data_IF_515354758774
#
_entry.id   IF_515354758774
#
_cell.length_a   1.000
_cell.length_b   1.000
_cell.length_c   1.000
_cell.angle_alpha   90.00
_cell.angle_beta   90.00
_cell.angle_gamma   90.00
#
_symmetry.space_group_name_H-M   'P 1'
#
loop_
_entity.id
_entity.type
_entity.pdbx_description
1 polymer ?
#
# COMPACT_ATOMS: atom_id res chain seq x y z
N UNK A 1 -4.28 -19.64 -2.76
CA UNK A 1 -3.60 -19.66 -2.39
C UNK A 1 -2.16 -19.31 -2.68
N UNK A 2 -1.27 -19.14 -1.76
CA UNK A 2 0.36 -19.49 -1.90
C UNK A 2 0.80 -20.35 -2.48
N UNK A 3 1.41 -20.35 -3.53
CA UNK A 3 2.30 -21.81 -3.74
C UNK A 3 3.57 -21.67 -3.89
N UNK A 4 4.75 -22.65 -3.99
CA UNK A 4 6.18 -22.86 -3.93
C UNK A 4 6.79 -21.77 -5.07
N UNK A 5 5.77 -21.36 -6.37
CA UNK A 5 6.11 -20.87 -7.23
C UNK A 5 5.69 -19.02 -7.24
N UNK A 6 4.70 -19.45 -6.62
CA UNK A 6 4.31 -17.99 -6.33
C UNK A 6 3.45 -17.36 -4.97
N UNK A 7 4.18 -16.37 -4.82
CA UNK A 7 3.14 -15.73 -3.64
C UNK A 7 1.52 -15.43 -3.86
N UNK A 8 1.05 -14.56 -3.28
CA UNK A 8 0.09 -13.78 -2.96
C UNK A 8 0.28 -12.51 -3.19
N UNK A 9 -0.75 -11.62 -3.76
CA UNK A 9 -1.00 -10.20 -4.83
C UNK A 9 -0.01 -9.62 -3.51
N UNK A 10 0.90 -8.47 -4.15
CA UNK A 10 1.80 -7.24 -4.05
C UNK A 10 2.54 -6.97 -5.31
N UNK A 11 2.42 -5.94 -5.38
CA UNK A 11 2.90 -4.88 -6.57
C UNK A 11 3.76 -3.35 -5.86
N UNK A 12 4.89 -3.76 -6.27
CA UNK A 12 5.71 -2.63 -5.88
C UNK A 12 5.82 -2.11 -7.00
N UNK A 13 5.67 -0.17 -6.96
CA UNK A 13 5.81 0.88 -8.21
C UNK A 13 6.94 1.27 -7.88
N UNK A 14 7.97 1.32 -8.71
CA UNK A 14 8.82 2.83 -8.61
C UNK A 14 8.70 3.75 -8.89
N UNK A 15 8.44 4.88 -8.34
CA UNK A 15 8.31 6.00 -9.47
C UNK A 15 9.72 6.67 -8.97
N UNK A 16 10.24 7.22 -10.53
CA UNK A 16 11.04 7.39 -11.16
C UNK A 16 11.02 9.02 -11.27
N UNK A 17 11.22 9.89 -10.53
CA UNK A 17 11.09 11.14 -11.25
C UNK A 17 11.78 12.32 -10.47
N UNK A 18 12.52 13.57 -11.01
CA UNK A 18 13.51 14.28 -10.53
C UNK A 18 13.02 14.63 -9.16
N UNK A 19 11.91 15.00 -8.66
CA UNK A 19 11.33 16.41 -7.68
C UNK A 19 10.56 15.04 -6.94
N UNK A 20 9.92 14.31 -7.62
CA UNK A 20 8.82 13.36 -6.27
C UNK A 20 9.52 11.94 -7.05
N UNK A 21 10.47 10.75 -6.68
CA UNK A 21 10.64 10.09 -6.65
C UNK A 21 10.36 9.27 -5.30
N UNK A 22 9.65 7.96 -5.08
CA UNK A 22 9.58 7.09 -4.64
C UNK A 22 9.29 5.69 -4.57
N UNK A 23 8.65 4.97 -3.61
CA UNK A 23 8.06 3.71 -3.75
C UNK A 23 6.21 3.57 -3.33
N UNK A 24 5.70 3.09 -4.36
CA UNK A 24 3.83 3.02 -3.26
C UNK A 24 4.01 1.34 -3.87
N UNK A 25 2.75 0.97 -2.68
CA UNK A 25 2.84 -0.77 -3.01
C UNK A 25 1.05 -0.89 -3.01
N UNK A 26 0.78 -1.77 -3.88
CA UNK A 26 -0.50 -2.23 -4.40
C UNK A 26 -0.80 -3.40 -4.15
N UNK A 27 -1.56 -3.65 -3.05
CA UNK A 27 -1.79 -4.81 -2.26
C UNK A 27 -0.34 -5.34 -1.11
N UNK A 28 -0.84 -6.02 -0.38
CA UNK A 28 0.09 -6.53 1.12
C UNK A 28 -0.50 -7.88 1.48
N UNK A 29 -0.44 -9.00 0.33
CA UNK A 29 -0.38 -10.25 0.83
C UNK A 29 0.20 -10.69 1.92
N UNK A 30 -0.12 -11.80 2.66
CA UNK A 30 1.03 -12.52 3.19
C UNK A 30 2.49 -12.80 2.88
N UNK A 31 3.45 -13.23 3.65
CA UNK A 31 4.85 -12.98 2.76
C UNK A 31 5.53 -11.82 2.24
N UNK A 32 4.67 -10.41 1.87
CA UNK A 32 5.34 -9.72 0.98
C UNK A 32 6.41 -8.80 1.82
N UNK A 33 6.79 -9.48 2.75
CA UNK A 33 8.13 -8.57 3.70
C UNK A 33 9.05 -9.74 3.18
N UNK A 34 9.00 -10.27 3.12
CA UNK A 34 10.24 -11.80 2.72
C UNK A 34 10.32 -11.53 1.35
N UNK A 35 9.45 -11.39 0.70
CA UNK A 35 9.59 -11.54 -0.67
C UNK A 35 10.57 -10.10 -1.22
N UNK A 36 9.77 -9.00 -0.58
CA UNK A 36 10.69 -7.86 -1.08
C UNK A 36 12.00 -7.71 -0.33
N UNK A 37 12.69 -8.42 0.83
CA UNK A 37 13.98 -9.15 0.86
C UNK A 37 15.00 -9.36 -0.04
N UNK A 38 14.36 -10.23 -0.87
CA UNK A 38 15.10 -10.64 -2.21
C UNK A 38 14.92 -9.52 -3.39
N UNK A 39 14.47 -8.22 -2.47
CA UNK A 39 14.66 -7.38 -3.97
C UNK A 39 15.95 -6.30 -3.56
N UNK A 40 16.47 -5.56 -4.30
CA UNK A 40 16.85 -4.34 -4.17
C UNK A 40 16.62 -3.20 -3.66
N UNK A 41 15.28 -3.09 -3.38
CA UNK A 41 14.42 -2.00 -3.16
C UNK A 41 14.67 -1.88 -1.63
N UNK A 42 14.02 -0.92 -0.52
CA UNK A 42 13.98 -0.58 0.63
C UNK A 42 12.56 -0.87 0.61
N UNK A 43 11.49 -1.79 1.47
CA UNK A 43 10.28 -1.55 1.30
C UNK A 43 9.71 -0.81 2.06
N UNK A 44 10.50 -0.40 3.33
CA UNK A 44 10.27 0.29 4.38
C UNK A 44 10.63 1.46 3.89
N UNK A 45 10.57 1.92 2.82
CA UNK A 45 10.76 3.70 2.45
C UNK A 45 9.56 3.79 1.27
N UNK A 46 7.94 3.02 1.52
CA UNK A 46 6.98 3.00 0.65
C UNK A 46 6.32 4.46 1.42
N UNK A 47 6.04 5.58 0.48
CA UNK A 47 5.11 6.38 1.19
C UNK A 47 3.45 6.41 0.91
N UNK A 48 2.96 5.35 -0.19
CA UNK A 48 1.65 5.34 -0.47
C UNK A 48 1.42 4.03 -0.44
N UNK A 49 0.83 3.79 -0.30
CA UNK A 49 -0.20 2.01 -0.08
C UNK A 49 -0.74 2.00 -0.70
N UNK A 50 -1.45 1.38 -1.39
CA UNK A 50 -2.84 1.06 -2.00
C UNK A 50 -3.30 -0.05 -2.04
N UNK A 51 -5.00 -0.60 -1.19
CA UNK A 51 -5.36 -2.05 -1.14
C UNK A 51 -6.92 -1.48 -1.93
N UNK A 52 -6.63 -2.69 -2.51
CA UNK A 52 -7.54 -3.08 -3.82
C UNK A 52 -8.77 -3.39 -3.34
N UNK A 53 -9.06 -4.45 -2.20
CA UNK A 53 -9.93 -5.78 -1.69
C UNK A 53 -10.04 -5.51 0.44
N UNK A 54 -10.72 -5.96 0.07
CA UNK A 54 -10.84 -6.30 1.93
C UNK A 54 -10.40 -8.30 2.09
N UNK A 55 -9.73 -8.86 1.23
CA UNK A 55 -9.54 -9.60 1.14
C UNK A 55 -8.19 -10.02 1.75
N UNK A 56 -7.76 -10.62 2.92
CA UNK A 56 -6.94 -11.71 3.25
C UNK A 56 -5.93 -11.48 2.60
N UNK A 57 -6.06 -12.21 1.04
CA UNK A 57 -4.85 -12.18 0.27
C UNK A 57 -4.21 -10.92 -0.18
N UNK A 58 -4.92 -10.00 -0.07
CA UNK A 58 -4.38 -8.24 -0.37
C UNK A 58 -3.65 -7.66 1.07
N UNK A 59 -4.30 -8.08 2.05
CA UNK A 59 -3.98 -7.16 3.58
C UNK A 59 -3.26 -7.91 4.53
N UNK A 60 -3.01 -9.64 4.10
CA UNK A 60 -2.73 -10.24 5.53
C UNK A 60 -1.21 -9.42 5.96
N UNK A 61 -0.15 -9.25 5.05
CA UNK A 61 1.23 -8.57 5.12
C UNK A 61 1.43 -7.67 5.81
N UNK A 62 0.06 -6.43 5.76
CA UNK A 62 0.23 -5.26 6.17
C UNK A 62 1.00 -5.23 7.81
N UNK A 63 0.45 -5.81 8.40
CA UNK A 63 0.85 -6.06 10.05
C UNK A 63 1.89 -5.84 9.77
N UNK A 64 2.32 -7.22 9.59
CA UNK A 64 4.31 -7.83 9.35
C UNK A 64 5.14 -6.33 9.14
N UNK A 65 4.59 -6.23 7.64
CA UNK A 65 5.37 -4.85 6.54
C UNK A 65 5.24 -3.42 7.92
N UNK A 66 4.43 -3.30 8.55
CA UNK A 66 4.31 -2.07 9.72
C UNK A 66 5.25 -1.73 10.92
N UNK A 67 5.10 -3.11 11.68
CA UNK A 67 6.04 -3.74 12.52
C UNK A 67 7.87 -3.86 12.35
N UNK A 68 7.65 -4.36 11.32
CA UNK A 68 9.37 -4.38 10.49
C UNK A 68 10.09 -2.73 9.98
N UNK A 69 9.25 -1.94 9.55
CA UNK A 69 9.25 -0.58 9.37
C UNK A 69 9.52 0.28 10.40
N UNK A 70 8.65 -0.54 11.69
CA UNK A 70 9.10 0.75 12.53
C UNK A 70 10.56 0.40 13.44
N UNK A 71 10.79 -1.02 13.69
CA UNK A 71 12.22 -1.63 14.08
C UNK A 71 12.75 -1.14 13.02
N UNK A 72 13.00 -0.46 11.40
CA UNK A 72 13.88 -0.36 10.51
C UNK A 72 14.35 0.96 10.79
N UNK A 73 13.90 1.70 12.11
CA UNK A 73 13.82 3.54 12.33
C UNK A 73 13.64 4.20 11.16
N UNK A 74 12.62 3.52 10.45
CA UNK A 74 12.01 4.70 9.27
C UNK A 74 10.88 5.33 9.90
N UNK A 75 11.10 6.23 9.93
CA UNK A 75 10.37 7.97 10.27
C UNK A 75 9.24 8.53 9.43
N UNK A 76 9.87 8.26 8.00
CA UNK A 76 8.83 9.12 6.93
C UNK A 76 7.65 8.39 7.34
N UNK A 77 6.50 9.57 6.81
CA UNK A 77 5.13 9.29 6.69
C UNK A 77 5.01 8.02 6.30
N UNK A 78 3.97 6.90 6.47
CA UNK A 78 3.43 6.38 5.73
C UNK A 78 1.60 6.99 5.40
N UNK A 79 0.75 6.52 3.94
CA UNK A 79 -0.27 6.59 3.87
C UNK A 79 -1.03 5.09 3.27
N UNK A 80 -2.25 4.70 4.44
CA UNK A 80 -2.44 3.68 3.87
C UNK A 80 -4.10 4.04 3.11
N UNK A 81 -4.35 3.92 1.75
CA UNK A 81 -5.78 4.05 0.99
C UNK A 81 -6.45 2.31 1.06
N UNK A 82 -7.56 1.72 1.74
CA UNK A 82 -8.37 0.72 1.43
C UNK A 82 -9.86 1.04 1.25
N UNK A 83 -10.48 0.01 1.63
CA UNK A 83 -11.53 -0.10 1.36
C UNK A 83 -12.15 -0.14 2.88
N UNK A 84 -13.17 -0.32 3.12
CA UNK A 84 -13.66 0.13 4.48
C UNK A 84 -13.74 -1.46 5.17
N UNK A 85 -12.86 -0.81 6.03
CA UNK A 85 -12.46 -1.92 7.37
C UNK A 85 -11.03 -2.57 7.29
N UNK A 86 -10.37 -1.71 6.71
CA UNK A 86 -9.24 -1.73 6.56
C UNK A 86 -8.11 -1.17 7.60
N UNK A 87 -8.64 -0.31 8.00
CA UNK A 87 -8.26 0.93 9.52
C UNK A 87 -8.35 -0.18 10.58
N UNK A 88 -9.89 -0.61 11.20
CA UNK A 88 -9.88 -1.65 12.13
C UNK A 88 -8.67 -2.80 12.21
N UNK A 89 -8.95 -3.60 10.86
CA UNK A 89 -7.79 -4.19 10.47
C UNK A 89 -6.40 -4.28 11.32
N UNK A 90 -6.01 -2.78 10.66
CA UNK A 90 -5.12 -2.71 11.03
C UNK A 90 -4.38 -2.07 12.62
N UNK A 91 -5.31 -1.35 12.85
CA UNK A 91 -5.44 -0.92 14.08
C UNK A 91 -6.02 -2.27 15.26
N UNK A 92 -6.44 -2.86 14.83
CA UNK A 92 -6.60 -4.45 15.76
C UNK A 92 -5.12 -4.91 15.74
N UNK A 93 -4.86 -4.62 14.98
CA UNK A 93 -3.59 -5.91 14.89
C UNK A 93 -2.51 -5.68 15.26
N UNK A 94 -2.54 -4.68 15.68
CA UNK A 94 -1.10 -3.68 15.77
C UNK A 94 -1.12 -3.94 17.94
N UNK A 95 -2.97 -3.30 17.99
CA UNK A 95 -3.31 -3.60 19.37
C UNK A 95 -2.88 -4.91 20.05
N UNK A 96 -3.59 -5.35 19.30
CA UNK A 96 -3.82 -7.39 19.87
C UNK A 96 -1.97 -7.90 20.27
N UNK A 97 -1.33 -7.25 19.23
CA UNK A 97 0.22 -7.77 19.11
C UNK A 97 1.41 -6.69 20.24
N UNK A 98 0.55 -5.62 20.78
CA UNK A 98 1.01 -4.70 22.02
C UNK A 98 2.01 -4.01 20.45
N UNK A 99 2.05 -3.99 19.49
CA UNK A 99 2.59 -3.21 18.72
C UNK A 99 2.20 -1.87 18.04
N UNK A 100 3.25 -1.12 17.75
CA UNK A 100 3.33 0.32 17.58
C UNK A 100 4.09 0.94 16.21
N UNK A 101 3.76 2.06 15.70
CA UNK A 101 4.57 2.99 14.78
C UNK A 101 5.11 3.65 15.09
N UNK A 102 6.72 4.45 15.14
CA UNK A 102 7.17 4.95 15.57
C UNK A 102 7.88 5.80 14.32
N UNK A 103 6.71 6.45 13.60
CA UNK A 103 6.27 7.14 12.04
C UNK A 103 4.88 7.58 12.00
N UNK A 104 4.22 8.76 11.45
CA UNK A 104 3.09 9.20 10.87
C UNK A 104 2.41 8.28 10.02
N UNK A 105 1.56 7.20 10.44
CA UNK A 105 0.45 6.55 9.92
C UNK A 105 -0.91 6.93 9.90
N UNK A 106 -0.83 7.76 8.37
CA UNK A 106 -2.89 7.60 8.34
C UNK A 106 -3.01 6.63 7.76
N UNK A 107 -4.72 6.27 7.74
CA UNK A 107 -5.41 5.07 7.05
C UNK A 107 -6.42 6.26 6.47
N UNK A 108 -6.56 5.78 5.28
CA UNK A 108 -7.82 6.51 5.06
C UNK A 108 -8.33 5.78 3.77
N UNK A 109 -9.89 5.32 4.71
CA UNK A 109 -10.71 4.36 3.91
C UNK A 109 -11.53 5.11 2.47
N UNK A 110 -11.02 4.36 1.73
CA UNK A 110 -11.73 5.29 0.31
C UNK A 110 -12.61 4.19 -0.45
N UNK A 111 -13.66 5.10 -1.26
CA UNK A 111 -14.43 4.47 -2.01
C UNK A 111 -14.50 4.53 -3.37
N UNK A 112 -15.39 4.35 -4.53
CA UNK A 112 -15.03 4.81 -6.02
C UNK A 112 -14.62 6.29 -5.58
N UNK A 113 -13.94 6.74 -6.84
CA UNK A 113 -13.62 8.36 -6.85
C UNK A 113 -11.70 8.56 -7.03
N UNK A 114 -11.93 9.55 -7.17
CA UNK A 114 -10.18 10.10 -6.91
C UNK A 114 -9.49 10.16 -5.21
N UNK A 115 -8.38 9.49 -5.02
CA UNK A 115 -8.13 8.86 -4.31
C UNK A 115 -7.00 10.36 -3.69
N UNK A 116 -6.20 10.46 -4.74
CA UNK A 116 -4.74 11.21 -4.76
C UNK A 116 -4.49 12.05 -6.08
N UNK A 117 -4.84 13.51 -6.00
CA UNK A 117 -3.65 14.37 -6.88
C UNK A 117 -2.53 14.91 -6.16
N UNK A 118 -0.93 14.49 -6.69
CA UNK A 118 -0.08 15.33 -5.96
C UNK A 118 0.53 16.50 -7.00
N UNK A 119 -0.25 16.95 -8.25
CA UNK A 119 -0.18 17.80 -9.20
C UNK A 119 0.83 17.28 -10.00
N UNK A 120 1.50 16.58 -9.44
CA UNK A 120 1.93 15.04 -11.10
C UNK A 120 1.26 13.53 -11.39
N UNK A 121 0.68 13.31 -10.43
CA UNK A 121 -0.06 12.16 -10.57
C UNK A 121 -1.14 12.47 -9.99
N UNK A 122 -1.89 11.30 -10.33
CA UNK A 122 -3.58 11.61 -9.97
C UNK A 122 -4.14 9.71 -10.02
N UNK A 123 -4.44 9.55 -8.91
CA UNK A 123 -4.81 8.09 -8.43
C UNK A 123 -6.46 8.05 -8.14
N UNK A 124 -7.38 7.13 -9.42
CA UNK A 124 -8.62 7.21 -8.90
C UNK A 124 -8.85 5.58 -8.67
N UNK A 125 -9.65 5.53 -7.74
CA UNK A 125 -10.82 3.65 -7.70
C UNK A 125 -11.52 3.95 -8.00
N UNK A 126 -12.00 2.90 -9.02
CA UNK A 126 -13.35 2.21 -9.89
C UNK A 126 -13.57 1.27 -9.15
N UNK A 127 -14.92 0.85 -8.45
CA UNK A 127 -15.71 -0.36 -8.24
C UNK A 127 -15.48 -1.39 -9.34
N UNK A 128 -15.19 -2.35 -9.04
CA UNK A 128 -14.89 -3.65 -10.01
C UNK A 128 -16.31 -4.71 -9.66
N UNK A 129 -16.89 -4.74 -10.64
CA UNK A 129 -17.83 -6.39 -10.36
C UNK A 129 -17.14 -7.51 -9.66
N UNK A 130 -17.18 -7.53 -8.60
CA UNK A 130 -16.87 -8.82 -8.14
C UNK A 130 -17.52 -9.04 -6.59
N UNK A 131 -18.00 -10.41 -6.21
CA UNK A 131 -18.53 -10.63 -4.85
C UNK A 131 -18.37 -9.79 -3.67
N UNK A 132 -17.04 -8.99 -3.95
CA UNK A 132 -16.56 -8.11 -2.61
C UNK A 132 -16.20 -7.01 -3.06
N UNK A 133 -16.67 -5.86 -2.17
CA UNK A 133 -15.77 -4.57 -2.46
C UNK A 133 -14.30 -4.08 -2.86
N UNK A 134 -14.51 -4.42 -4.44
CA UNK A 134 -13.18 -4.29 -5.11
C UNK A 134 -13.25 -3.12 -5.57
N UNK A 135 -11.77 -2.42 -5.61
CA UNK A 135 -11.21 -1.09 -6.92
C UNK A 135 -10.69 -1.83 -7.64
N UNK A 136 -10.51 -1.11 -8.66
CA UNK A 136 -9.45 -0.95 -9.83
C UNK A 136 -8.88 0.34 -9.22
N UNK A 137 -7.57 0.74 -8.76
CA UNK A 137 -6.93 1.61 -8.99
C UNK A 137 -5.87 2.17 -10.32
N UNK A 138 -6.24 3.28 -10.67
CA UNK A 138 -5.80 4.34 -11.80
C UNK A 138 -4.80 4.82 -11.41
N UNK A 139 -3.70 4.46 -11.55
CA UNK A 139 -2.65 6.00 -12.08
C UNK A 139 -2.31 6.41 -13.59
N UNK A 140 -2.59 7.74 -13.49
CA UNK A 140 -2.25 8.52 -14.55
C UNK A 140 -1.52 9.68 -13.90
N UNK A 141 -0.19 9.58 -15.02
CA UNK A 141 0.38 11.02 -14.74
C UNK A 141 0.07 11.77 -15.58
N UNK A 142 0.37 13.07 -15.15
CA UNK A 142 0.17 14.55 -15.50
C UNK A 142 1.29 15.09 -16.06
N UNK A 143 1.27 14.53 -17.23
CA UNK A 143 2.66 15.00 -17.83
C UNK A 143 2.02 16.53 -18.69
N UNK A 144 2.79 17.64 -17.89
CA UNK A 144 2.73 19.05 -18.36
C UNK A 144 3.66 18.19 -19.99
N UNK A 145 2.41 18.83 -20.82
CA UNK A 145 2.95 19.00 -22.19
C UNK A 145 3.55 20.66 -21.81
N UNK A 146 4.96 20.75 -22.52
CA UNK A 146 6.13 21.60 -22.14
C UNK A 146 5.85 21.72 -23.75
N UNK A 147 4.90 22.24 -24.43
CA UNK A 147 5.39 22.93 -26.14
C UNK A 147 6.26 23.48 -26.51
#
# INVERSE_FOLDING_TARGET
MPTRTRNVTAILLNLQHPTQSGLWLFDCGEGTQHQLLHTAFNPWKTGQDFYQSPSWRSSFGLPGLLCSRSMSGIIQPLTIYGPQGIREFVETALRISGSWTDYPLEIVEIGAGEILDDGLRKVTAYPLEHHWNVMAIVLKNMINRVH
#
